data_IF_989270541245
#
_entry.id   IF_989270541245
#
_cell.length_a   1.000
_cell.length_b   1.000
_cell.length_c   1.000
_cell.angle_alpha   90.00
_cell.angle_beta   90.00
_cell.angle_gamma   90.00
#
_symmetry.space_group_name_H-M   'P 1'
#
loop_
_entity.id
_entity.type
_entity.pdbx_description
1 polymer ?
#
# COMPACT_ATOMS: atom_id res chain seq x y z
N UNK A 1 13.94 -14.86 -6.15
CA UNK A 1 13.37 -13.84 -6.73
C UNK A 1 13.09 -12.75 -5.92
N UNK A 2 14.33 -11.26 -5.79
CA UNK A 2 13.21 -10.13 -5.22
C UNK A 2 12.49 -9.54 -5.76
N UNK A 3 11.05 -9.72 -5.19
CA UNK A 3 10.14 -8.68 -5.76
C UNK A 3 10.40 -7.17 -5.28
N UNK A 4 10.19 -6.17 -6.32
CA UNK A 4 10.54 -5.30 -6.58
C UNK A 4 9.32 -4.49 -6.32
N UNK A 5 8.22 -5.41 -6.21
CA UNK A 5 7.14 -3.60 -5.72
C UNK A 5 6.28 -4.94 -5.03
N UNK A 6 5.45 -4.24 -4.28
CA UNK A 6 3.81 -4.80 -3.58
C UNK A 6 2.72 -3.49 -4.70
N UNK A 7 2.10 -4.71 -4.88
CA UNK A 7 0.70 -4.27 -5.69
C UNK A 7 -0.25 -4.44 -4.45
N UNK A 8 -0.68 -3.24 -3.78
CA UNK A 8 -1.68 -2.73 -2.47
C UNK A 8 -3.18 -3.02 -3.17
N UNK A 9 -4.16 -4.09 -3.06
CA UNK A 9 -5.73 -3.42 -4.36
C UNK A 9 -6.48 -2.93 -2.66
N UNK A 10 -7.49 -1.96 -3.20
CA UNK A 10 -8.44 -1.38 -1.87
C UNK A 10 -9.17 -2.84 -1.97
N UNK A 11 -9.85 -2.29 -0.40
CA UNK A 11 -11.28 -3.01 -0.44
C UNK A 11 -12.50 -2.33 -1.17
N UNK A 12 -13.39 -2.81 -0.93
CA UNK A 12 -14.87 -2.55 -1.55
C UNK A 12 -15.05 -1.37 -1.82
N UNK A 13 -14.81 -0.65 -3.35
CA UNK A 13 -14.49 1.07 -3.91
C UNK A 13 -15.95 1.18 -3.81
N UNK A 14 -17.08 0.35 -3.24
CA UNK A 14 -18.64 0.75 -3.32
C UNK A 14 -19.44 2.30 -2.78
N UNK A 15 -18.15 2.79 -2.61
CA UNK A 15 -18.46 4.47 -2.20
C UNK A 15 -18.47 4.84 -3.00
N UNK A 16 -19.96 5.59 -2.68
CA UNK A 16 -20.46 6.57 -3.93
C UNK A 16 -19.42 7.72 -4.22
N UNK A 17 -19.15 8.72 -5.74
CA UNK A 17 -18.24 9.17 -6.03
C UNK A 17 -17.06 10.03 -5.21
N UNK A 18 -17.81 10.69 -4.29
CA UNK A 18 -16.60 11.88 -3.67
C UNK A 18 -16.62 11.17 -2.03
N UNK A 19 -17.15 9.66 -1.89
CA UNK A 19 -16.73 9.59 -0.70
C UNK A 19 -15.51 9.07 -1.12
N UNK A 20 -15.04 8.50 -2.38
CA UNK A 20 -13.74 7.96 -3.13
C UNK A 20 -12.36 8.47 -2.53
N UNK A 21 -12.37 10.23 -3.12
CA UNK A 21 -11.38 10.28 -2.45
C UNK A 21 -10.95 10.86 -1.68
N UNK A 22 -11.94 10.84 -0.52
CA UNK A 22 -11.49 10.80 1.02
C UNK A 22 -11.00 9.62 1.54
N UNK A 23 -11.11 8.63 1.06
CA UNK A 23 -11.47 7.28 1.34
C UNK A 23 -9.84 6.77 1.05
N UNK A 24 -9.37 7.26 -0.16
CA UNK A 24 -8.06 6.84 -0.83
C UNK A 24 -6.66 7.75 -0.26
N UNK A 25 -7.32 9.08 0.18
CA UNK A 25 -5.99 10.26 0.94
C UNK A 25 -5.94 9.23 2.19
N UNK A 26 -7.08 8.94 2.61
CA UNK A 26 -7.11 8.41 4.00
C UNK A 26 -6.21 7.01 4.59
N UNK A 27 -6.64 6.69 3.59
CA UNK A 27 -5.81 4.74 2.89
C UNK A 27 -4.24 4.98 2.73
N UNK A 28 -4.11 6.36 1.74
CA UNK A 28 -2.53 6.89 1.45
C UNK A 28 -1.90 7.12 3.02
N UNK A 29 -2.55 8.36 4.06
CA UNK A 29 -1.94 8.48 5.27
C UNK A 29 -1.73 7.51 6.03
N UNK A 30 -2.56 6.09 6.52
CA UNK A 30 -2.67 5.43 7.43
C UNK A 30 -1.57 4.58 6.70
N UNK A 31 -1.47 3.79 5.57
CA UNK A 31 0.08 3.41 4.94
C UNK A 31 1.26 4.39 5.31
N UNK A 32 1.22 5.82 5.00
CA UNK A 32 2.81 6.20 5.84
C UNK A 32 2.71 6.17 7.06
N UNK A 33 1.77 6.49 7.80
CA UNK A 33 1.92 6.20 9.34
C UNK A 33 2.11 4.70 9.73
N UNK A 34 1.70 3.92 9.28
CA UNK A 34 2.09 2.72 10.06
C UNK A 34 3.86 2.60 9.12
N UNK A 35 4.05 2.72 7.99
CA UNK A 35 5.36 2.38 7.69
C UNK A 35 6.56 3.95 8.01
N UNK A 36 5.76 4.38 9.14
CA UNK A 36 7.28 5.44 9.80
C UNK A 36 7.92 4.50 10.67
N UNK A 37 9.49 5.33 10.16
CA UNK A 37 10.47 3.96 10.94
C UNK A 37 10.63 3.00 10.05
N UNK A 38 10.50 2.84 8.68
CA UNK A 38 10.97 1.73 8.03
C UNK A 38 11.35 2.50 6.86
N UNK A 39 12.76 2.32 6.01
CA UNK A 39 12.89 2.42 4.84
C UNK A 39 13.28 1.87 3.73
N UNK A 40 13.58 2.70 2.78
CA UNK A 40 13.86 1.72 1.37
C UNK A 40 12.35 1.17 0.42
N UNK A 41 11.22 2.18 1.23
CA UNK A 41 10.36 2.09 -0.05
C UNK A 41 9.49 3.41 -0.61
N UNK A 42 8.88 3.13 -1.34
CA UNK A 42 7.83 4.68 -2.38
C UNK A 42 6.93 4.00 -2.55
N UNK A 43 5.94 4.71 -1.82
CA UNK A 43 4.18 4.72 -2.19
C UNK A 43 3.78 5.31 -3.39
N UNK A 44 3.58 5.02 -4.36
CA UNK A 44 2.57 5.66 -5.03
C UNK A 44 1.31 5.05 -5.20
N UNK A 45 0.27 6.11 -4.26
CA UNK A 45 -0.91 5.57 -4.86
C UNK A 45 -1.57 6.23 -5.91
N UNK A 46 -2.92 5.44 -6.16
CA UNK A 46 -3.35 5.48 -7.66
C UNK A 46 -4.74 5.41 -7.58
N UNK A 47 -6.15 5.89 -8.20
CA UNK A 47 -7.17 5.50 -7.90
C UNK A 47 -7.95 4.43 -7.15
N UNK A 48 -7.09 3.08 -8.16
CA UNK A 48 -8.02 2.25 -7.27
C UNK A 48 -6.88 1.01 -6.52
N UNK A 49 -5.89 1.38 -6.61
CA UNK A 49 -4.84 0.67 -5.91
C UNK A 49 -3.22 1.57 -5.36
N UNK A 50 -2.37 0.93 -4.89
CA UNK A 50 -1.14 1.13 -4.51
C UNK A 50 -0.43 0.61 -4.87
N UNK A 51 0.40 1.24 -5.46
CA UNK A 51 1.99 0.68 -5.90
C UNK A 51 3.46 0.73 -4.85
N UNK A 52 3.57 0.22 -4.30
CA UNK A 52 4.94 0.38 -2.93
C UNK A 52 6.06 -0.17 -3.84
N UNK A 53 7.02 0.64 -4.01
CA UNK A 53 7.69 0.37 -5.23
C UNK A 53 9.44 -0.24 -3.73
N UNK A 54 10.11 -1.20 -3.60
CA UNK A 54 11.08 -1.81 -2.75
C UNK A 54 12.29 -1.63 -3.33
N UNK A 55 13.41 -0.96 -2.46
CA UNK A 55 14.88 -0.94 -2.90
C UNK A 55 15.20 -2.41 -2.31
N UNK A 56 16.56 -2.63 -2.61
CA UNK A 56 17.08 -4.12 -1.89
C UNK A 56 17.55 -4.23 -0.61
N UNK A 57 17.43 -2.99 0.34
CA UNK A 57 17.13 -2.94 1.70
C UNK A 57 16.51 -3.36 2.46
N UNK A 58 15.00 -2.88 1.64
CA UNK A 58 14.16 -2.87 2.16
C UNK A 58 13.34 -4.37 3.30
N UNK A 59 13.24 -4.13 4.40
CA UNK A 59 12.21 -4.74 5.10
C UNK A 59 10.93 -5.00 4.47
N UNK A 60 10.94 -6.70 3.55
CA UNK A 60 9.87 -6.68 2.78
C UNK A 60 8.72 -7.59 3.38
N UNK A 61 9.25 -8.04 4.40
CA UNK A 61 8.41 -9.04 5.60
C UNK A 61 7.50 -8.04 6.40
N UNK A 62 8.24 -6.99 6.99
CA UNK A 62 7.55 -6.28 8.10
C UNK A 62 7.08 -5.08 7.10
N UNK A 63 7.49 -4.64 6.24
CA UNK A 63 6.43 -3.50 5.55
C UNK A 63 5.02 -4.91 4.70
N UNK A 64 5.05 -5.65 4.68
CA UNK A 64 3.33 -6.33 4.00
C UNK A 64 3.06 -6.89 6.10
N UNK A 65 3.61 -7.50 6.82
CA UNK A 65 2.91 -7.32 7.98
C UNK A 65 2.24 -6.07 8.61
N UNK A 66 3.00 -4.84 8.86
CA UNK A 66 2.33 -3.51 8.72
C UNK A 66 1.10 -3.23 7.94
N UNK A 67 0.96 -3.09 6.41
CA UNK A 67 0.38 -3.12 5.48
C UNK A 67 -1.04 -3.75 5.68
N UNK A 68 -0.96 -4.92 6.47
CA UNK A 68 -1.76 -6.40 6.46
C UNK A 68 -2.86 -5.44 7.73
N UNK A 69 -2.10 -5.19 8.58
CA UNK A 69 -3.32 -4.49 9.40
C UNK A 69 -4.09 -3.65 9.54
N UNK A 70 -4.09 -3.04 7.68
CA UNK A 70 -4.40 -1.79 7.63
C UNK A 70 -6.15 -1.57 7.01
N UNK A 71 -7.03 -1.36 7.63
CA UNK A 71 -8.32 -1.57 7.37
C UNK A 71 -8.47 -0.36 6.08
N UNK A 72 -9.18 -1.35 5.08
CA UNK A 72 -9.32 -0.79 3.78
C UNK A 72 -8.19 -1.28 2.80
N UNK A 73 -7.24 -2.02 2.92
CA UNK A 73 -6.91 -2.93 2.19
C UNK A 73 -7.19 -4.23 1.74
N UNK A 74 -7.82 -4.48 0.51
CA UNK A 74 -8.17 -6.15 0.54
C UNK A 74 -7.07 -7.25 -0.21
N UNK A 75 -5.91 -6.87 -0.32
CA UNK A 75 -4.99 -7.47 -0.40
C UNK A 75 -3.78 -7.24 -0.91
N UNK A 76 -2.42 -7.74 -1.09
CA UNK A 76 -0.97 -7.25 -0.83
C UNK A 76 -0.81 -8.61 -1.59
N UNK A 77 -0.28 -7.67 -3.07
CA UNK A 77 0.65 -9.03 -4.09
C UNK A 77 2.16 -8.74 -4.20
N UNK A 78 2.83 -9.53 -4.07
CA UNK A 78 4.36 -9.11 -4.72
C UNK A 78 4.15 -9.80 -6.00
N UNK A 79 4.63 -8.45 -6.60
CA UNK A 79 4.63 -8.45 -8.11
C UNK A 79 6.72 -8.38 -8.45
N UNK A 80 6.69 -8.89 -9.55
CA UNK A 80 8.43 -8.75 -10.35
C UNK A 80 7.54 -7.78 -11.33
N UNK A 81 8.61 -6.88 -11.88
CA UNK A 81 8.14 -6.25 -12.94
C UNK A 81 9.56 -6.68 -14.11
#
# INVERSE_FOLDING_TARGET
MKYDHLLVRYGELTLKGSNRKKFVNQLRNNVNKSLKGLDGFVVKGKRDRMYIELEDHADINEITYRLSKIFGIKSISPVLK
#
